data_IF_496620199515
#
_entry.id   IF_496620199515
#
_cell.length_a   1.000
_cell.length_b   1.000
_cell.length_c   1.000
_cell.angle_alpha   90.00
_cell.angle_beta   90.00
_cell.angle_gamma   90.00
#
_symmetry.space_group_name_H-M   'P 1'
#
loop_
_entity.id
_entity.type
_entity.pdbx_description
1 polymer ?
#
# COMPACT_ATOMS: atom_id res chain seq x y z
N UNK A 1 -27.13 9.23 -12.40
CA UNK A 1 -26.01 10.00 -12.24
C UNK A 1 -27.34 11.15 -12.17
N UNK A 2 -26.87 12.09 -11.25
CA UNK A 2 -27.92 13.65 -10.81
C UNK A 2 -27.18 14.27 -11.95
N UNK A 3 -28.14 14.89 -12.67
CA UNK A 3 -27.50 16.39 -13.34
C UNK A 3 -27.84 17.60 -12.65
N UNK A 4 -26.69 18.10 -12.68
CA UNK A 4 -26.33 19.44 -11.70
C UNK A 4 -26.81 20.10 -11.71
N UNK A 5 -28.61 20.42 -12.90
CA UNK A 5 -29.12 21.71 -12.96
C UNK A 5 -30.32 21.43 -11.82
N UNK A 6 -30.18 20.03 -10.70
CA UNK A 6 -31.18 20.28 -10.15
C UNK A 6 -30.25 20.53 -8.71
N UNK A 7 -31.28 21.13 -7.61
CA UNK A 7 -30.70 21.44 -5.96
C UNK A 7 -29.52 20.28 -5.61
N UNK A 8 -30.84 19.23 -5.76
CA UNK A 8 -30.42 17.70 -4.76
C UNK A 8 -29.80 17.29 -5.89
N UNK A 9 -29.16 17.34 -7.37
CA UNK A 9 -27.92 16.96 -7.93
C UNK A 9 -26.27 17.58 -6.80
N UNK A 10 -26.73 18.94 -7.50
CA UNK A 10 -25.27 19.31 -6.82
C UNK A 10 -24.86 19.39 -5.08
N UNK A 11 -26.33 19.18 -4.14
CA UNK A 11 -26.13 18.71 -2.94
C UNK A 11 -24.85 17.42 -2.85
N UNK A 12 -25.51 16.42 -3.36
CA UNK A 12 -25.28 15.40 -3.94
C UNK A 12 -23.62 15.17 -4.36
N UNK A 13 -23.34 16.18 -5.26
CA UNK A 13 -22.14 16.54 -5.84
C UNK A 13 -21.03 16.66 -4.83
N UNK A 14 -21.75 17.70 -4.00
CA UNK A 14 -20.28 18.15 -3.18
C UNK A 14 -20.08 17.62 -1.94
N UNK A 15 -20.99 16.62 -1.48
CA UNK A 15 -20.93 16.07 -0.44
C UNK A 15 -20.03 14.46 -0.60
N UNK A 16 -20.46 13.97 -1.94
CA UNK A 16 -19.34 13.00 -2.69
C UNK A 16 -18.20 13.42 -2.68
N UNK A 17 -18.09 14.97 -3.25
CA UNK A 17 -16.64 15.82 -3.30
C UNK A 17 -16.15 15.71 -1.92
N UNK A 18 -16.48 16.03 -0.90
CA UNK A 18 -16.18 16.06 0.06
C UNK A 18 -15.93 14.92 1.25
N UNK A 19 -16.69 13.94 0.98
CA UNK A 19 -16.09 12.53 1.42
C UNK A 19 -14.83 11.83 0.79
N UNK A 20 -14.39 11.99 -0.22
CA UNK A 20 -13.55 11.52 -1.29
C UNK A 20 -12.55 12.60 -0.42
N UNK A 21 -12.31 13.68 -0.77
CA UNK A 21 -11.01 14.39 0.01
C UNK A 21 -10.54 13.63 1.97
N UNK A 22 -11.76 13.91 2.47
CA UNK A 22 -11.78 13.11 3.76
C UNK A 22 -10.87 11.67 4.01
N UNK A 23 -12.03 10.69 2.76
CA UNK A 23 -11.17 9.70 3.03
C UNK A 23 -9.73 9.67 2.05
N UNK A 24 -9.33 10.23 1.24
CA UNK A 24 -7.86 10.81 0.97
C UNK A 24 -6.89 11.30 1.91
N UNK A 25 -7.26 11.74 3.05
CA UNK A 25 -6.85 12.36 4.27
C UNK A 25 -6.57 11.40 5.05
N UNK A 26 -7.28 10.48 5.23
CA UNK A 26 -7.85 9.27 6.35
C UNK A 26 -6.70 8.18 6.16
N UNK A 27 -6.90 8.07 4.80
CA UNK A 27 -5.96 7.18 3.87
C UNK A 27 -4.33 7.62 4.35
N UNK A 28 -3.80 9.06 4.07
CA UNK A 28 -2.48 9.20 3.88
C UNK A 28 -1.90 9.50 5.41
N UNK A 29 -3.34 9.68 6.31
CA UNK A 29 -2.90 9.73 7.61
C UNK A 29 -2.03 7.95 8.34
N UNK A 30 -3.23 7.12 7.82
CA UNK A 30 -3.29 5.95 8.12
C UNK A 30 -2.22 4.99 7.74
N UNK A 31 -1.29 5.83 6.64
CA UNK A 31 -0.01 4.82 6.03
C UNK A 31 0.77 5.18 6.12
N UNK A 32 0.99 6.75 6.45
CA UNK A 32 2.52 7.69 7.70
C UNK A 32 2.34 6.65 8.85
N UNK A 33 1.22 6.69 9.43
CA UNK A 33 0.89 5.84 10.69
C UNK A 33 1.86 4.28 11.07
N UNK A 34 1.37 4.22 9.80
CA UNK A 34 2.00 2.49 9.54
C UNK A 34 3.26 2.27 9.26
N UNK A 35 3.76 3.24 8.58
CA UNK A 35 5.30 3.70 8.28
C UNK A 35 5.98 3.92 9.47
N UNK A 36 5.59 4.63 9.72
CA UNK A 36 6.31 5.04 11.63
C UNK A 36 6.03 4.04 12.68
N UNK A 37 5.05 3.48 13.04
CA UNK A 37 4.79 1.53 13.55
C UNK A 37 6.12 0.99 12.87
N UNK A 38 6.18 0.58 11.96
CA UNK A 38 7.23 -0.42 11.15
C UNK A 38 8.75 0.07 11.87
N UNK A 39 9.22 1.32 11.61
CA UNK A 39 10.33 1.93 11.57
C UNK A 39 10.93 1.55 13.26
N UNK A 40 9.50 1.45 14.49
CA UNK A 40 9.75 1.72 15.56
C UNK A 40 9.81 0.20 15.93
N UNK A 41 9.23 -0.81 15.46
CA UNK A 41 9.15 -2.33 15.64
C UNK A 41 11.04 -2.95 15.12
N UNK A 42 11.35 -2.30 13.88
CA UNK A 42 12.89 -2.34 13.37
C UNK A 42 13.53 -2.09 14.23
N UNK A 43 13.76 -0.35 15.34
CA UNK A 43 14.34 -0.43 16.24
C UNK A 43 14.73 -1.34 17.19
N UNK A 44 13.02 -1.51 17.92
CA UNK A 44 12.88 -2.19 19.05
C UNK A 44 13.58 -3.19 18.66
N UNK A 45 13.33 -4.32 17.61
CA UNK A 45 13.95 -5.65 17.13
C UNK A 45 15.71 -5.66 16.85
N UNK A 46 16.04 -4.36 16.57
CA UNK A 46 17.47 -4.20 17.27
C UNK A 46 18.15 -3.92 18.45
N UNK A 47 17.15 -4.17 19.43
CA UNK A 47 17.95 -3.85 20.62
C UNK A 47 17.54 -4.79 21.19
N UNK A 48 16.21 -5.45 21.18
CA UNK A 48 16.26 -6.77 22.22
C UNK A 48 16.46 -8.07 21.47
N UNK A 49 16.64 -8.29 20.40
CA UNK A 49 17.30 -9.16 19.79
C UNK A 49 18.52 -9.10 18.91
N UNK A 50 19.46 -8.26 19.34
CA UNK A 50 20.61 -7.78 19.32
C UNK A 50 21.03 -8.20 17.41
N UNK A 51 20.08 -7.95 16.94
CA UNK A 51 20.04 -8.57 15.56
C UNK A 51 20.87 -7.34 14.34
N UNK A 52 21.85 -7.64 13.37
CA UNK A 52 22.67 -6.49 12.76
C UNK A 52 21.47 -5.83 11.87
N UNK A 53 22.47 -4.80 12.30
CA UNK A 53 21.47 -3.17 12.64
C UNK A 53 21.11 -2.69 10.45
N UNK A 54 22.21 -3.34 9.60
CA UNK A 54 22.38 -3.13 8.51
C UNK A 54 20.94 -3.75 7.85
N UNK A 55 21.20 -5.23 7.87
CA UNK A 55 20.25 -6.06 7.14
C UNK A 55 18.68 -5.87 7.72
N UNK A 56 18.81 -5.32 9.32
CA UNK A 56 17.09 -4.97 10.02
C UNK A 56 16.82 -4.29 9.23
N UNK A 57 17.45 -3.00 9.07
CA UNK A 57 17.23 -1.36 8.33
C UNK A 57 16.46 -1.71 6.88
N UNK A 58 17.65 -2.38 6.31
CA UNK A 58 17.09 -2.55 4.73
C UNK A 58 16.13 -3.52 4.58
N UNK A 59 15.61 -4.76 5.47
CA UNK A 59 14.92 -5.13 5.02
C UNK A 59 13.37 -4.34 5.86
N UNK A 60 13.31 -3.71 6.93
CA UNK A 60 12.38 -2.58 7.23
C UNK A 60 12.35 -1.52 5.96
N UNK A 61 12.95 -1.15 5.53
CA UNK A 61 12.77 0.21 4.41
C UNK A 61 12.39 -0.57 3.14
N UNK A 62 12.55 -1.64 2.74
CA UNK A 62 11.71 -2.70 1.76
C UNK A 62 10.08 -2.91 1.96
N UNK A 63 9.92 -2.82 3.09
CA UNK A 63 8.49 -3.00 3.43
C UNK A 63 8.08 -1.64 3.39
N UNK A 64 8.33 -0.67 4.14
CA UNK A 64 8.16 0.95 4.10
C UNK A 64 8.11 1.16 2.63
N UNK A 65 9.09 0.83 1.33
CA UNK A 65 8.74 1.47 0.40
C UNK A 65 7.38 0.35 -0.14
N UNK A 66 7.61 -0.52 -0.35
CA UNK A 66 6.11 -1.33 -0.63
C UNK A 66 4.79 -0.61 -0.17
N UNK A 67 4.67 0.08 0.77
CA UNK A 67 3.94 1.01 1.83
C UNK A 67 3.64 2.30 1.09
N UNK A 68 4.47 2.81 0.60
CA UNK A 68 4.96 3.98 0.02
C UNK A 68 4.25 3.83 -1.32
N UNK A 69 4.49 3.17 -2.15
CA UNK A 69 4.68 2.63 -3.18
C UNK A 69 2.81 2.52 -3.61
N UNK A 70 2.54 1.65 -2.71
CA UNK A 70 0.74 1.67 -2.30
C UNK A 70 0.34 2.91 -2.32
N UNK A 71 0.45 3.98 -1.31
CA UNK A 71 0.01 4.80 -1.31
C UNK A 71 -0.07 5.56 -1.99
N UNK A 72 0.99 5.86 -3.07
CA UNK A 72 1.14 6.63 -4.60
C UNK A 72 0.37 5.67 -5.61
N UNK A 73 0.25 4.39 -5.73
CA UNK A 73 -0.80 4.16 -6.81
C UNK A 73 -2.35 4.52 -6.00
N UNK A 74 -2.92 4.23 -4.91
CA UNK A 74 -3.81 4.81 -4.23
C UNK A 74 -4.20 6.23 -4.13
N UNK A 75 -3.37 7.06 -4.34
CA UNK A 75 -3.24 8.62 -4.04
C UNK A 75 -3.81 8.93 -5.83
N UNK A 76 -2.86 8.26 -6.85
CA UNK A 76 -3.25 8.57 -8.70
C UNK A 76 -4.83 8.10 -8.81
N UNK A 77 -4.92 6.86 -8.10
CA UNK A 77 -6.22 6.36 -8.42
C UNK A 77 -7.48 7.17 -8.18
N UNK A 78 -7.37 7.57 -6.81
CA UNK A 78 -8.03 8.56 -6.43
C UNK A 78 -7.92 9.90 -6.66
N UNK A 79 -6.73 10.57 -7.05
CA UNK A 79 -6.74 11.65 -7.01
C UNK A 79 -7.25 11.97 -8.75
N UNK A 80 -7.55 11.27 -9.74
CA UNK A 80 -7.97 11.07 -11.12
C UNK A 80 -9.42 11.57 -11.28
N UNK A 81 -10.11 10.80 -9.93
CA UNK A 81 -11.60 11.36 -9.80
C UNK A 81 -11.73 12.43 -8.88
N UNK A 82 -10.98 12.87 -8.09
CA UNK A 82 -11.36 14.16 -7.39
C UNK A 82 -11.16 15.55 -8.41
N UNK A 83 -9.80 15.61 -9.44
CA UNK A 83 -9.93 16.54 -10.64
C UNK A 83 -11.02 16.76 -11.22
N UNK A 84 -11.35 15.14 -11.93
CA UNK A 84 -12.41 14.95 -12.85
C UNK A 84 -14.11 15.96 -11.78
N UNK A 85 -14.43 15.41 -10.71
CA UNK A 85 -15.14 15.94 -9.97
C UNK A 85 -15.35 17.06 -9.51
N UNK A 86 -13.88 17.56 -9.19
CA UNK A 86 -13.88 19.22 -8.99
C UNK A 86 -13.72 19.79 -10.34
N UNK A 87 -13.82 19.36 -11.78
CA UNK A 87 -13.49 20.40 -12.53
C UNK A 87 -15.22 20.81 -13.10
N UNK A 88 -16.08 19.49 -12.76
CA UNK A 88 -17.01 19.08 -13.20
C UNK A 88 -18.10 20.14 -12.04
N UNK A 89 -17.34 20.52 -10.74
CA UNK A 89 -17.77 21.59 -10.22
C UNK A 89 -17.51 22.69 -10.42
N UNK A 90 -16.43 22.78 -11.20
CA UNK A 90 -15.92 24.03 -11.40
C UNK A 90 -17.04 24.36 -12.91
N UNK A 91 -16.77 23.95 -14.00
CA UNK A 91 -17.81 24.27 -14.82
C UNK A 91 -18.84 24.08 -15.02
N UNK A 92 -19.78 23.49 -14.01
CA UNK A 92 -21.09 23.07 -14.25
C UNK A 92 -21.48 21.77 -15.50
N UNK A 93 -20.36 21.35 -16.19
CA UNK A 93 -20.92 20.48 -16.89
C UNK A 93 -20.81 19.32 -16.85
N UNK A 94 -21.63 18.20 -17.16
CA UNK A 94 -21.68 16.66 -16.85
C UNK A 94 -20.01 16.19 -17.58
N UNK A 95 -19.67 15.26 -16.94
CA UNK A 95 -18.47 14.38 -17.11
C UNK A 95 -18.86 13.61 -18.44
N UNK A 96 -18.28 12.99 -19.36
CA UNK A 96 -18.10 12.63 -20.14
C UNK A 96 -18.27 10.93 -19.80
N UNK A 97 -19.24 9.98 -20.21
CA UNK A 97 -19.40 8.45 -19.73
C UNK A 97 -18.23 7.93 -19.75
N UNK A 98 -17.48 7.69 -20.90
CA UNK A 98 -15.94 7.51 -20.89
C UNK A 98 -15.45 7.55 -20.15
N UNK A 99 -14.75 9.05 -19.19
CA UNK A 99 -14.52 9.06 -18.03
C UNK A 99 -14.71 8.56 -16.56
N UNK A 100 -16.50 8.64 -16.85
CA UNK A 100 -16.77 7.76 -15.54
C UNK A 100 -16.91 6.32 -15.61
N UNK A 101 -17.07 5.85 -16.14
CA UNK A 101 -16.36 4.46 -16.68
C UNK A 101 -15.01 3.75 -16.23
N UNK A 102 -14.02 4.88 -16.52
CA UNK A 102 -12.43 4.27 -16.31
C UNK A 102 -12.40 5.18 -14.77
N UNK A 103 -12.82 6.03 -14.03
CA UNK A 103 -12.87 5.92 -12.86
C UNK A 103 -13.70 5.29 -12.09
N UNK A 104 -14.70 4.96 -12.00
CA UNK A 104 -14.98 3.52 -11.70
C UNK A 104 -14.32 2.23 -11.63
N UNK A 105 -13.80 2.10 -12.76
CA UNK A 105 -13.13 0.47 -12.64
C UNK A 105 -11.88 1.19 -11.95
N UNK A 106 -10.80 2.27 -12.05
CA UNK A 106 -10.03 2.27 -11.46
C UNK A 106 -10.40 2.76 -9.65
N UNK A 107 -11.42 3.02 -9.02
CA UNK A 107 -11.94 3.08 -7.64
C UNK A 107 -12.36 1.72 -7.51
N UNK A 108 -12.67 0.55 -8.22
CA UNK A 108 -13.06 -0.52 -7.85
C UNK A 108 -12.11 -1.39 -7.95
N UNK A 109 -10.17 -1.11 -7.75
CA UNK A 109 -8.97 -1.67 -7.51
C UNK A 109 -8.70 -1.00 -6.00
N UNK A 110 -9.43 -0.22 -5.43
CA UNK A 110 -8.95 0.45 -3.98
C UNK A 110 -9.43 -0.77 -2.80
N UNK A 111 -10.69 -1.52 -2.88
CA UNK A 111 -10.67 -3.10 -2.26
C UNK A 111 -9.69 -3.46 -2.41
N UNK A 112 -8.88 -3.68 -3.05
CA UNK A 112 -7.82 -4.88 -3.81
C UNK A 112 -6.50 -4.05 -2.57
N UNK A 113 -6.11 -3.32 -3.18
CA UNK A 113 -4.88 -2.63 -2.94
C UNK A 113 -5.14 -2.65 -1.21
N UNK A 114 -6.18 -2.09 -0.73
CA UNK A 114 -6.40 -2.27 1.07
C UNK A 114 -6.24 -3.36 1.37
N UNK A 115 -6.87 -4.47 1.24
CA UNK A 115 -6.68 -6.51 1.20
C UNK A 115 -5.53 -6.35 1.15
N UNK A 116 -4.90 -6.38 -0.12
CA UNK A 116 -3.02 -6.47 0.15
C UNK A 116 -2.36 -5.95 0.76
N UNK A 117 -2.55 -4.70 1.32
CA UNK A 117 -1.69 -4.13 2.52
C UNK A 117 -1.54 -4.88 3.97
N UNK A 118 -3.06 -5.04 4.06
CA UNK A 118 -3.53 -5.83 5.07
C UNK A 118 -2.57 -7.19 5.10
N UNK A 119 -2.96 -7.76 4.39
CA UNK A 119 -1.58 -9.51 4.35
C UNK A 119 -0.75 -8.55 4.52
N UNK A 120 0.29 -7.66 3.82
CA UNK A 120 1.50 -7.10 3.97
C UNK A 120 1.50 -7.15 5.36
N UNK A 121 0.78 -6.71 6.55
CA UNK A 121 1.39 -6.33 7.77
C UNK A 121 0.90 -6.95 8.77
N UNK A 122 0.19 -8.20 8.84
CA UNK A 122 -0.24 -9.16 9.02
C UNK A 122 0.22 -10.40 9.05
N UNK A 123 1.58 -10.91 9.27
CA UNK A 123 2.09 -11.98 9.34
C UNK A 123 1.49 -13.06 9.50
N UNK A 124 0.45 -13.27 10.57
CA UNK A 124 -1.08 -14.05 11.26
C UNK A 124 -1.47 -14.28 9.76
N UNK A 125 -2.16 -13.45 9.35
CA UNK A 125 -3.36 -13.28 8.47
C UNK A 125 -2.65 -13.58 7.08
N UNK A 126 -1.04 -13.48 6.74
CA UNK A 126 -0.41 -13.84 5.54
C UNK A 126 -0.50 -15.71 5.82
N UNK A 127 0.49 -15.88 6.96
CA UNK A 127 0.67 -17.12 7.28
C UNK A 127 -0.18 -18.45 6.75
N UNK A 128 -2.05 -17.88 7.18
CA UNK A 128 -3.41 -18.07 7.56
C UNK A 128 -3.69 -18.26 6.00
N UNK A 129 -3.24 -17.09 5.26
CA UNK A 129 -3.58 -17.40 3.69
C UNK A 129 -2.90 -18.21 2.83
N UNK A 130 -1.58 -18.51 3.31
CA UNK A 130 -0.76 -19.43 2.90
C UNK A 130 -0.70 -20.60 2.64
N UNK A 131 -1.43 -21.13 3.94
CA UNK A 131 -2.13 -22.47 4.70
C UNK A 131 -3.40 -23.15 3.65
N UNK A 132 -4.54 -21.83 3.38
CA UNK A 132 -5.30 -21.91 3.11
C UNK A 132 -5.42 -21.86 1.09
N UNK A 133 -3.91 -21.02 0.78
CA UNK A 133 -4.33 -21.03 -1.27
C UNK A 133 -2.48 -20.97 -1.47
N UNK A 134 -2.21 -22.59 -1.07
CA UNK A 134 -0.71 -23.07 -1.50
C UNK A 134 0.01 -22.90 -2.81
N UNK A 135 -0.52 -22.37 -4.22
CA UNK A 135 -1.08 -22.20 -5.33
C UNK A 135 -0.17 -20.28 -4.84
N UNK A 136 -0.55 -19.13 -3.89
CA UNK A 136 -0.25 -18.10 -3.63
C UNK A 136 1.57 -18.07 -3.47
N UNK A 137 1.62 -18.98 -2.11
CA UNK A 137 2.99 -19.57 -1.54
C UNK A 137 3.83 -19.80 -3.07
N UNK A 138 3.15 -20.59 -4.20
CA UNK A 138 4.44 -20.67 -5.03
C UNK A 138 4.75 -19.73 -5.74
N UNK A 139 3.66 -18.38 -5.83
CA UNK A 139 3.90 -17.40 -6.30
C UNK A 139 5.19 -15.72 -6.16
N UNK A 140 4.64 -16.08 -4.33
CA UNK A 140 5.00 -15.42 -3.77
C UNK A 140 6.51 -15.61 -3.32
N UNK A 141 6.51 -17.00 -3.04
CA UNK A 141 8.14 -17.61 -2.39
C UNK A 141 8.71 -17.98 -3.74
N UNK A 142 8.59 -17.71 -4.65
CA UNK A 142 9.93 -17.48 -5.50
C UNK A 142 10.40 -16.22 -5.24
N UNK A 143 9.87 -15.07 -4.88
CA UNK A 143 10.41 -13.83 -4.51
C UNK A 143 11.13 -13.69 -3.07
N UNK A 144 10.76 -14.62 -2.30
CA UNK A 144 11.11 -14.50 -1.45
C UNK A 144 12.61 -15.47 -1.00
N UNK A 145 12.58 -16.43 -1.93
CA UNK A 145 13.57 -17.46 -1.77
C UNK A 145 15.01 -17.15 -2.61
N UNK A 146 15.34 -15.55 -2.84
CA UNK A 146 16.14 -14.88 -2.95
C UNK A 146 16.56 -14.18 -2.49
N UNK A 147 15.91 -13.55 -1.50
CA UNK A 147 17.04 -13.31 0.09
C UNK A 147 16.96 -14.40 1.14
N UNK A 148 16.67 -15.29 1.07
CA UNK A 148 16.94 -16.69 1.88
C UNK A 148 18.49 -17.02 0.80
N UNK A 149 18.74 -17.05 -0.25
CA UNK A 149 20.09 -17.32 -1.06
C UNK A 149 20.82 -16.49 -0.78
N UNK A 150 20.85 -15.08 -0.87
CA UNK A 150 21.60 -13.91 -0.55
C UNK A 150 22.10 -13.45 1.39
N UNK A 151 21.09 -14.32 1.82
CA UNK A 151 21.21 -14.09 3.50
C UNK A 151 22.16 -15.26 4.11
N UNK A 152 22.28 -16.33 3.63
CA UNK A 152 23.07 -17.55 3.41
C UNK A 152 24.47 -17.40 3.12
N UNK A 153 24.89 -16.83 1.70
CA UNK A 153 26.39 -16.58 0.89
C UNK A 153 26.63 -15.72 1.85
N UNK A 154 26.23 -14.69 2.79
CA UNK A 154 26.76 -13.37 3.57
C UNK A 154 27.49 -14.38 4.68
N UNK A 155 26.70 -15.26 5.23
CA UNK A 155 27.11 -16.33 6.55
C UNK A 155 28.38 -17.12 6.21
N UNK A 156 28.26 -17.70 5.23
CA UNK A 156 29.46 -18.60 5.06
C UNK A 156 30.38 -17.85 4.34
N UNK A 157 30.74 -16.10 4.01
CA UNK A 157 32.40 -15.65 3.87
C UNK A 157 32.38 -15.03 5.02
N UNK A 158 31.60 -14.63 6.41
CA UNK A 158 32.09 -14.35 7.56
C UNK A 158 32.69 -15.29 8.43
N UNK A 159 32.00 -17.21 7.82
CA UNK A 159 32.49 -18.03 8.79
C UNK A 159 33.87 -18.32 8.26
N UNK A 160 34.15 -18.29 7.24
CA UNK A 160 35.47 -18.26 6.23
C UNK A 160 36.24 -17.52 7.38
N UNK A 161 36.18 -16.57 7.15
CA UNK A 161 36.97 -15.67 7.77
C UNK A 161 37.57 -15.77 9.36
N UNK A 162 36.64 -16.08 10.16
CA UNK A 162 37.22 -16.89 11.26
C UNK A 162 37.69 -17.88 11.58
N UNK A 163 37.80 -18.53 10.24
CA UNK A 163 38.73 -20.27 10.45
C UNK A 163 39.64 -19.91 10.29
N UNK A 164 40.57 -18.96 9.88
CA UNK A 164 42.06 -18.10 9.80
C UNK A 164 42.35 -17.42 10.25
N UNK A 165 41.97 -17.43 11.78
CA UNK A 165 42.47 -16.90 12.59
C UNK A 165 42.76 -17.76 14.04
#
# INVERSE_FOLDING_TARGET
MSSPQFYTGYITLISYFALMLGSVIITIYSYIGIAIVQRRRAWKDIQELNLDKKSTLVRANRVIFKVIMLLVLFLIANGLEIVLVGIEIITGQTRSILSDYISVWLLSLNPIINSLILIQFHENVKSSLFETFPVLYKITGSLNMGDYIRGYSNTRSNQSNQSNQ
#
